data_IF_144245411422
#
_entry.id   IF_144245411422
#
_cell.length_a   1.000
_cell.length_b   1.000
_cell.length_c   1.000
_cell.angle_alpha   90.00
_cell.angle_beta   90.00
_cell.angle_gamma   90.00
#
_symmetry.space_group_name_H-M   'P 1'
#
loop_
_entity.id
_entity.type
_entity.pdbx_description
1 polymer ?
#
# COMPACT_ATOMS: atom_id res chain seq x y z
N UNK A 1 43.85 23.27 17.10
CA UNK A 1 42.91 22.10 16.33
C UNK A 1 42.50 23.09 15.32
N UNK A 2 42.83 23.01 14.15
CA UNK A 2 42.11 23.70 13.20
C UNK A 2 41.02 22.53 12.07
N UNK A 3 41.40 21.55 12.32
CA UNK A 3 41.34 20.18 11.50
C UNK A 3 39.89 19.88 11.63
N UNK A 4 39.46 20.23 12.81
CA UNK A 4 37.72 20.09 13.36
C UNK A 4 37.17 21.25 13.31
N UNK A 5 37.30 22.15 12.71
CA UNK A 5 36.83 23.19 11.92
C UNK A 5 36.21 23.31 10.66
N UNK A 6 37.41 22.49 9.70
CA UNK A 6 37.34 22.41 7.98
C UNK A 6 36.03 21.36 8.49
N UNK A 7 36.04 20.14 9.06
CA UNK A 7 35.17 19.15 9.44
C UNK A 7 33.62 20.02 9.68
N UNK A 8 33.74 20.99 10.65
CA UNK A 8 32.38 21.25 11.26
C UNK A 8 32.04 22.45 10.25
N UNK A 9 32.75 23.15 9.26
CA UNK A 9 32.54 23.93 7.89
C UNK A 9 32.27 22.74 6.73
N UNK A 10 32.47 21.92 6.45
CA UNK A 10 32.44 21.20 5.58
C UNK A 10 31.18 20.02 5.68
N UNK A 11 30.37 19.87 6.91
CA UNK A 11 29.54 19.21 7.03
C UNK A 11 27.65 19.88 6.66
N UNK A 12 27.64 21.46 6.62
CA UNK A 12 26.71 21.81 5.88
C UNK A 12 26.57 22.25 4.48
N UNK A 13 27.82 21.88 4.05
CA UNK A 13 28.15 21.49 2.50
C UNK A 13 28.03 20.44 1.75
N UNK A 14 28.05 19.67 2.66
CA UNK A 14 27.35 18.05 2.47
C UNK A 14 26.37 17.86 2.49
N UNK A 15 25.71 18.46 4.01
CA UNK A 15 24.13 18.65 3.94
C UNK A 15 23.75 19.04 2.24
N UNK A 16 23.52 20.23 2.17
CA UNK A 16 23.68 20.95 0.40
C UNK A 16 23.96 20.11 -0.63
N UNK A 17 24.96 19.30 -0.40
CA UNK A 17 25.12 18.16 -1.87
C UNK A 17 24.33 17.42 -1.67
N UNK A 18 24.03 16.59 -0.43
CA UNK A 18 22.96 15.98 -0.13
C UNK A 18 21.32 16.46 -0.97
N UNK A 19 21.28 16.91 -0.74
CA UNK A 19 19.48 17.98 -0.64
C UNK A 19 19.94 18.04 -2.45
N UNK A 20 20.93 18.83 -2.61
CA UNK A 20 21.09 18.79 -4.30
C UNK A 20 20.59 17.33 -5.10
N UNK A 21 21.43 16.78 -4.77
CA UNK A 21 21.80 15.01 -5.05
C UNK A 21 20.58 14.47 -4.93
N UNK A 22 19.48 14.54 -4.12
CA UNK A 22 18.52 13.75 -3.87
C UNK A 22 17.37 14.94 -5.23
N UNK A 23 17.97 15.98 -5.28
CA UNK A 23 16.41 16.70 -5.96
C UNK A 23 16.64 16.67 -7.19
N UNK A 24 17.69 16.22 -7.29
CA UNK A 24 18.56 15.99 -9.14
C UNK A 24 17.89 14.54 -9.65
N UNK A 25 18.02 13.47 -8.49
CA UNK A 25 17.31 11.71 -8.19
C UNK A 25 15.69 12.10 -8.53
N UNK A 26 15.16 12.80 -7.73
CA UNK A 26 13.81 13.04 -7.76
C UNK A 26 13.59 13.66 -9.34
N UNK A 27 14.23 14.47 -10.07
CA UNK A 27 13.72 14.91 -11.31
C UNK A 27 14.10 13.64 -12.29
N UNK A 28 15.56 13.13 -12.42
CA UNK A 28 15.55 12.28 -12.78
C UNK A 28 14.79 10.71 -13.02
N UNK A 29 14.47 10.77 -11.97
CA UNK A 29 13.06 9.33 -11.99
C UNK A 29 12.23 9.60 -12.99
N UNK A 30 11.55 10.51 -13.21
CA UNK A 30 10.57 11.20 -13.80
C UNK A 30 10.82 11.58 -15.22
N UNK A 31 11.88 11.98 -15.66
CA UNK A 31 12.55 12.21 -16.94
C UNK A 31 12.73 10.89 -17.44
N UNK A 32 13.55 10.02 -16.68
CA UNK A 32 14.03 8.73 -17.15
C UNK A 32 12.82 7.53 -17.41
N UNK A 33 11.62 7.83 -16.29
CA UNK A 33 10.88 7.12 -16.23
C UNK A 33 11.53 5.44 -15.29
N UNK A 34 12.21 5.55 -14.58
CA UNK A 34 12.83 5.12 -13.26
C UNK A 34 11.84 3.83 -12.79
N UNK A 35 11.75 2.92 -13.05
CA UNK A 35 11.05 1.91 -12.27
C UNK A 35 10.48 2.53 -10.54
N UNK A 36 9.54 2.36 -10.27
CA UNK A 36 9.28 1.80 -9.21
C UNK A 36 9.45 0.47 -8.41
N UNK A 37 9.22 -0.30 -9.00
CA UNK A 37 9.01 -1.49 -8.66
C UNK A 37 9.97 -1.80 -7.85
N UNK A 38 9.56 -2.70 -6.54
CA UNK A 38 10.89 -3.14 -5.75
C UNK A 38 11.56 -1.76 -5.25
N UNK A 39 10.72 -0.49 -5.11
CA UNK A 39 11.06 0.69 -4.92
C UNK A 39 12.13 1.19 -5.45
N UNK A 40 12.73 1.08 -6.65
CA UNK A 40 13.95 0.66 -7.30
C UNK A 40 14.71 2.67 -7.50
N UNK A 41 13.12 3.56 -7.58
CA UNK A 41 13.10 4.49 -7.71
C UNK A 41 14.03 5.14 -6.99
N UNK A 42 12.99 4.93 -5.67
CA UNK A 42 13.49 5.40 -4.19
C UNK A 42 14.90 5.06 -3.56
N UNK A 43 15.46 3.86 -4.01
CA UNK A 43 16.97 3.72 -4.27
C UNK A 43 18.04 4.22 -4.45
N UNK A 44 17.56 5.22 -5.96
CA UNK A 44 18.24 5.76 -7.28
C UNK A 44 18.30 7.49 -6.48
N UNK A 45 17.01 7.43 -5.62
CA UNK A 45 16.94 8.83 -5.31
C UNK A 45 18.09 9.49 -4.24
N UNK A 46 17.81 8.24 -3.12
CA UNK A 46 18.85 7.88 -2.06
C UNK A 46 20.15 7.91 -1.95
N UNK A 47 20.56 7.00 -3.44
CA UNK A 47 21.80 6.71 -4.08
C UNK A 47 22.33 8.24 -4.30
N UNK A 48 21.78 8.96 -5.21
CA UNK A 48 21.90 10.06 -5.33
C UNK A 48 22.38 10.98 -4.32
N UNK A 49 21.12 11.17 -3.86
CA UNK A 49 21.12 12.32 -2.43
C UNK A 49 22.70 12.00 -1.89
N UNK A 50 23.24 10.80 -1.47
CA UNK A 50 24.45 10.39 -0.89
C UNK A 50 25.67 10.64 -1.30
N UNK A 51 25.47 9.97 -2.60
CA UNK A 51 26.66 10.82 -3.75
C UNK A 51 27.03 12.23 -3.54
N UNK A 52 26.00 13.25 -3.60
CA UNK A 52 25.80 14.29 -3.62
C UNK A 52 26.33 14.91 -2.37
N UNK A 53 26.29 14.13 -0.86
CA UNK A 53 26.30 14.56 -0.15
C UNK A 53 28.27 14.34 0.29
N UNK A 54 28.88 13.04 -0.40
CA UNK A 54 30.10 12.96 -0.33
C UNK A 54 30.97 13.48 -1.13
N UNK A 55 29.96 14.40 -2.48
CA UNK A 55 30.99 15.18 -3.44
C UNK A 55 30.89 16.69 -2.74
N UNK A 56 29.67 17.09 -1.91
CA UNK A 56 29.78 18.12 -1.49
C UNK A 56 30.89 18.34 -0.10
N UNK A 57 30.87 16.85 0.38
CA UNK A 57 31.88 17.31 1.68
C UNK A 57 33.43 17.05 1.32
N UNK A 58 34.14 16.62 0.28
CA UNK A 58 34.93 16.41 -0.14
C UNK A 58 35.23 17.72 -0.67
N UNK A 59 34.70 18.73 -1.44
CA UNK A 59 34.80 20.09 -1.69
C UNK A 59 35.33 20.94 -1.06
N UNK A 60 34.03 20.81 -0.42
CA UNK A 60 34.43 21.64 1.27
C UNK A 60 35.43 21.55 1.76
N UNK A 61 35.95 20.13 1.91
CA UNK A 61 37.48 19.75 2.55
C UNK A 61 38.55 20.15 1.54
N UNK A 62 38.65 20.11 0.49
CA UNK A 62 39.54 20.24 -0.47
C UNK A 62 39.97 22.06 -0.05
N UNK A 63 38.37 22.79 -0.61
CA UNK A 63 38.72 24.34 -0.53
C UNK A 63 39.54 24.73 0.68
N UNK A 64 38.80 24.38 1.95
CA UNK A 64 39.28 24.67 2.88
C UNK A 64 40.84 24.49 3.13
N UNK A 65 40.91 23.54 2.78
CA UNK A 65 42.96 23.30 2.57
C UNK A 65 43.37 24.24 1.71
N UNK A 66 42.88 24.44 0.39
CA UNK A 66 43.47 25.17 -0.11
C UNK A 66 43.58 26.66 0.20
N UNK A 67 42.81 27.29 0.82
CA UNK A 67 42.45 28.05 1.01
C UNK A 67 42.63 28.66 2.24
N UNK A 68 43.30 28.37 3.07
CA UNK A 68 43.36 28.03 4.69
C UNK A 68 45.10 28.58 4.94
N UNK A 69 45.66 28.72 4.12
CA UNK A 69 46.99 29.53 4.55
C UNK A 69 46.94 31.07 5.08
N UNK A 70 46.28 31.57 6.34
CA UNK A 70 46.57 32.58 7.47
C UNK A 70 45.25 33.61 8.47
N UNK A 71 46.18 33.26 9.40
CA UNK A 71 44.65 33.73 10.13
C UNK A 71 44.05 34.77 9.72
N UNK A 72 42.49 34.56 9.66
CA UNK A 72 42.03 35.63 8.72
C UNK A 72 40.64 35.37 8.19
N UNK A 73 39.65 36.11 8.11
CA UNK A 73 38.02 36.00 7.87
C UNK A 73 38.00 34.82 6.48
N UNK A 74 38.80 33.84 6.36
CA UNK A 74 39.52 32.85 4.99
C UNK A 74 38.17 31.77 4.98
N UNK A 75 37.36 31.72 6.22
CA UNK A 75 36.84 30.58 6.66
C UNK A 75 35.44 30.60 5.83
N UNK A 76 35.21 32.21 5.90
CA UNK A 76 33.76 32.36 5.16
C UNK A 76 33.54 32.35 3.72
N UNK A 77 35.16 33.12 3.17
CA UNK A 77 35.09 32.47 1.77
C UNK A 77 35.47 31.32 1.25
N UNK A 78 36.09 30.22 1.87
CA UNK A 78 35.93 29.04 1.85
C UNK A 78 34.93 28.28 2.09
N UNK A 79 33.61 28.56 2.98
CA UNK A 79 32.40 27.84 2.92
C UNK A 79 31.45 28.58 1.72
N UNK A 80 31.85 30.07 1.48
CA UNK A 80 31.01 30.44 0.19
C UNK A 80 31.42 29.72 -1.12
N UNK A 81 32.59 29.93 -1.59
CA UNK A 81 33.11 29.08 -2.58
C UNK A 81 33.05 28.18 -2.73
N UNK A 82 33.18 26.81 -1.99
CA UNK A 82 32.77 25.48 -1.94
C UNK A 82 31.05 25.43 -1.78
N UNK A 83 30.46 26.14 -1.24
CA UNK A 83 28.69 26.02 -1.41
C UNK A 83 28.55 26.76 -2.93
N UNK A 84 29.37 27.54 -3.55
CA UNK A 84 29.38 27.97 -4.99
C UNK A 84 29.37 27.02 -6.00
N UNK A 85 30.51 26.37 -5.73
CA UNK A 85 31.04 25.43 -6.65
C UNK A 85 30.44 23.81 -6.89
N UNK A 86 29.74 23.47 -5.45
CA UNK A 86 28.90 22.58 -5.69
C UNK A 86 27.76 22.91 -5.84
N UNK A 87 26.81 24.42 -5.80
CA UNK A 87 25.88 24.50 -6.88
C UNK A 87 26.09 24.68 -8.39
N UNK A 88 27.21 25.18 -8.34
CA UNK A 88 27.50 24.75 -9.88
C UNK A 88 27.57 23.71 -10.56
N UNK A 89 28.09 22.77 -9.45
CA UNK A 89 28.38 21.15 -10.44
C UNK A 89 26.90 20.56 -10.42
N UNK A 90 26.12 20.71 -9.17
CA UNK A 90 24.88 20.47 -9.58
C UNK A 90 23.51 21.23 -10.24
N UNK A 91 23.60 22.12 -10.82
CA UNK A 91 23.67 23.06 -11.79
C UNK A 91 23.60 22.16 -13.43
N UNK A 92 25.19 21.91 -13.73
CA UNK A 92 25.53 21.87 -14.86
C UNK A 92 25.13 19.92 -14.88
N UNK A 93 24.56 19.43 -13.50
CA UNK A 93 24.36 18.41 -13.77
C UNK A 93 22.86 18.25 -14.15
N UNK A 94 21.92 19.03 -13.05
CA UNK A 94 21.05 18.86 -13.87
C UNK A 94 20.44 19.18 -15.24
N UNK A 95 21.35 20.03 -15.73
CA UNK A 95 20.90 20.54 -16.85
C UNK A 95 21.40 19.72 -17.82
N UNK A 96 22.43 18.91 -17.57
CA UNK A 96 23.06 17.67 -18.17
C UNK A 96 22.02 16.43 -18.56
N UNK A 97 21.06 16.25 -17.28
CA UNK A 97 20.38 14.93 -17.41
C UNK A 97 19.14 15.95 -17.57
N UNK A 98 18.50 16.85 -18.03
CA UNK A 98 17.41 17.80 -18.50
C UNK A 98 17.55 17.52 -19.89
N UNK A 99 18.82 17.76 -20.71
CA UNK A 99 19.01 17.76 -22.18
C UNK A 99 19.10 16.56 -22.56
N UNK A 100 19.59 15.39 -21.26
CA UNK A 100 19.63 14.44 -21.65
C UNK A 100 18.58 13.78 -21.93
N UNK A 101 17.42 13.89 -21.00
CA UNK A 101 16.33 13.11 -20.68
C UNK A 101 14.75 13.16 -21.94
N UNK A 102 13.94 12.30 -21.69
CA UNK A 102 12.93 11.60 -23.00
C UNK A 102 11.70 12.64 -21.83
N UNK A 103 11.36 13.25 -22.42
CA UNK A 103 10.68 14.74 -21.68
C UNK A 103 9.53 13.75 -22.33
N UNK A 104 7.86 14.12 -22.21
CA UNK A 104 6.95 13.86 -23.30
C UNK A 104 6.07 15.62 -23.27
N UNK A 105 6.19 15.37 -24.84
CA UNK A 105 5.33 16.61 -24.99
C UNK A 105 4.09 16.77 -24.30
N UNK A 106 3.77 18.11 -24.12
CA UNK A 106 2.33 18.15 -23.54
C UNK A 106 1.51 19.79 -24.24
N UNK A 107 0.19 19.09 -24.60
CA UNK A 107 -0.62 20.48 -24.52
C UNK A 107 -1.42 20.61 -24.05
N UNK A 108 -1.59 22.41 -23.40
CA UNK A 108 -2.20 22.86 -22.49
C UNK A 108 -2.06 21.78 -21.22
N UNK A 109 -0.72 21.59 -20.46
CA UNK A 109 0.08 20.74 -19.51
C UNK A 109 -0.21 19.91 -19.94
N UNK A 110 -1.10 19.16 -20.89
CA UNK A 110 -1.85 17.43 -20.75
C UNK A 110 -0.57 17.05 -21.78
N UNK A 111 -0.20 15.34 -21.00
CA UNK A 111 0.13 14.42 -21.60
C UNK A 111 -0.28 14.17 -22.58
N UNK A 112 0.44 13.48 -24.09
CA UNK A 112 -0.16 13.15 -25.60
C UNK A 112 0.15 11.71 -25.71
N UNK A 113 -1.18 11.03 -25.87
CA UNK A 113 -0.99 9.68 -26.53
C UNK A 113 -0.76 9.87 -28.64
N UNK A 114 -0.41 9.38 -28.79
CA UNK A 114 -0.63 9.24 -30.64
C UNK A 114 -1.31 8.31 -31.01
N UNK A 115 -2.64 8.64 -31.70
CA UNK A 115 -3.82 7.95 -31.97
C UNK A 115 -3.27 7.55 -33.86
N UNK A 116 -3.30 6.29 -33.98
CA UNK A 116 -2.56 5.89 -35.30
C UNK A 116 -3.69 4.92 -35.86
N UNK A 117 -4.06 5.25 -36.84
CA UNK A 117 -4.76 4.35 -38.14
C UNK A 117 -3.86 3.30 -39.34
N UNK A 118 -3.60 2.38 -39.04
CA UNK A 118 -2.65 1.60 -39.84
C UNK A 118 -3.59 0.99 -41.00
N UNK A 119 -2.89 0.97 -42.55
CA UNK A 119 -3.80 1.14 -43.72
C UNK A 119 -2.97 -0.20 -43.94
N UNK A 120 -3.28 -1.24 -44.56
CA UNK A 120 -2.82 -2.56 -44.69
C UNK A 120 -3.11 -2.36 -46.32
N UNK A 121 -2.09 -3.77 -47.43
CA UNK A 121 -2.52 -3.61 -48.51
C UNK A 121 -3.67 -3.99 -48.76
N UNK A 122 -3.97 -3.80 -50.41
CA UNK A 122 -5.37 -4.34 -50.60
C UNK A 122 -5.23 -5.94 -50.22
N UNK A 123 -4.80 -6.51 -50.69
CA UNK A 123 -4.28 -7.82 -51.02
C UNK A 123 -4.40 -8.48 -49.24
N UNK A 124 -4.43 -7.64 -48.46
CA UNK A 124 -4.26 -8.52 -46.70
C UNK A 124 -5.22 -9.15 -46.56
N UNK A 125 -4.78 -9.87 -45.94
CA UNK A 125 -6.08 -10.74 -45.25
C UNK A 125 -6.66 -9.59 -44.21
N UNK A 126 -7.91 -10.04 -43.28
CA UNK A 126 -8.84 -9.97 -41.71
C UNK A 126 -7.11 -9.69 -41.05
N UNK A 127 -7.66 -8.24 -40.56
CA UNK A 127 -6.89 -8.47 -39.26
C UNK A 127 -7.40 -8.68 -37.99
N UNK A 128 -8.98 -8.85 -38.38
CA UNK A 128 -9.57 -9.45 -37.06
C UNK A 128 -9.67 -10.55 -35.84
N UNK A 129 -8.76 -11.34 -37.35
CA UNK A 129 -8.64 -13.15 -37.06
C UNK A 129 -6.83 -13.68 -36.52
N UNK A 130 -6.32 -11.93 -36.51
CA UNK A 130 -4.93 -12.56 -35.72
C UNK A 130 -4.94 -12.96 -34.33
N UNK A 131 -4.35 -13.78 -34.62
CA UNK A 131 -3.93 -14.58 -33.21
C UNK A 131 -2.54 -13.96 -32.54
N UNK A 132 -2.27 -13.48 -33.32
CA UNK A 132 -0.70 -13.33 -32.69
C UNK A 132 -0.46 -11.78 -32.33
N UNK A 133 0.38 -11.85 -31.88
CA UNK A 133 1.08 -10.24 -31.10
C UNK A 133 1.17 -9.08 -32.14
N UNK A 134 0.00 -8.14 -31.62
CA UNK A 134 -0.42 -6.58 -32.99
C UNK A 134 0.27 -5.57 -31.62
N UNK A 135 1.14 -4.82 -32.20
CA UNK A 135 1.52 -4.09 -31.07
C UNK A 135 2.25 -2.87 -31.91
N UNK A 136 2.33 -1.71 -31.76
CA UNK A 136 3.13 -0.43 -31.87
C UNK A 136 4.34 0.01 -31.23
N UNK A 137 4.97 0.63 -31.77
CA UNK A 137 6.10 0.67 -30.86
C UNK A 137 6.67 2.20 -31.49
N UNK A 138 6.17 3.24 -30.72
CA UNK A 138 7.19 4.56 -30.78
C UNK A 138 9.05 4.53 -30.34
N UNK A 139 9.21 4.76 -31.26
CA UNK A 139 10.88 5.01 -31.31
C UNK A 139 11.45 6.34 -31.18
N UNK A 140 12.38 6.88 -30.55
CA UNK A 140 13.23 8.00 -30.56
C UNK A 140 13.97 7.68 -31.20
N UNK A 141 14.15 7.99 -32.11
CA UNK A 141 15.75 8.14 -33.34
C UNK A 141 16.89 9.22 -33.72
N UNK A 142 17.89 8.79 -33.92
CA UNK A 142 18.99 9.66 -33.66
C UNK A 142 19.94 9.46 -34.92
N UNK A 143 19.87 9.66 -36.50
CA UNK A 143 20.69 8.79 -37.31
C UNK A 143 19.64 7.96 -37.09
N UNK A 144 20.74 6.40 -37.38
CA UNK A 144 20.76 4.84 -37.84
C UNK A 144 20.38 4.27 -36.20
N UNK A 145 20.21 4.79 -34.68
CA UNK A 145 20.15 4.04 -33.45
C UNK A 145 18.74 4.78 -33.62
N UNK A 146 18.16 4.08 -32.34
CA UNK A 146 16.88 3.99 -31.38
C UNK A 146 17.85 3.69 -29.97
N UNK A 147 17.41 4.96 -29.45
CA UNK A 147 17.79 5.46 -27.99
C UNK A 147 16.73 5.29 -26.90
N UNK A 148 15.52 5.00 -27.20
CA UNK A 148 14.87 4.57 -26.52
C UNK A 148 12.94 4.29 -27.37
N UNK A 149 12.54 3.70 -27.02
CA UNK A 149 11.11 3.16 -27.43
C UNK A 149 9.94 2.87 -26.39
N UNK A 150 8.57 3.60 -26.65
CA UNK A 150 7.63 3.22 -25.79
C UNK A 150 6.38 2.17 -26.41
N UNK A 151 6.37 1.15 -26.26
CA UNK A 151 4.96 0.18 -26.39
C UNK A 151 3.56 0.16 -26.51
N UNK A 152 3.14 0.22 -27.63
CA UNK A 152 1.89 1.13 -27.81
C UNK A 152 0.90 -0.23 -28.15
N UNK A 153 -0.62 0.15 -28.30
CA UNK A 153 -1.59 -1.10 -28.19
C UNK A 153 -2.01 -0.78 -29.94
N UNK A 154 -2.02 -2.42 -30.62
CA UNK A 154 -3.12 -1.98 -32.29
C UNK A 154 -3.99 -2.80 -31.64
N UNK A 155 -5.16 -2.27 -32.40
CA UNK A 155 -6.54 -3.08 -31.80
C UNK A 155 -7.11 -4.16 -33.41
N UNK A 156 -6.71 -4.58 -33.70
CA UNK A 156 -7.42 -5.67 -34.71
C UNK A 156 -8.57 -5.83 -34.84
N UNK A 157 -9.42 -6.29 -33.50
CA UNK A 157 -10.40 -6.43 -33.67
C UNK A 157 -11.53 -5.56 -34.17
N UNK A 158 -11.04 -4.07 -33.45
CA UNK A 158 -11.78 -2.78 -34.26
C UNK A 158 -11.34 -2.22 -35.85
N UNK A 159 -10.66 -3.25 -36.67
CA UNK A 159 -10.24 -2.81 -37.75
C UNK A 159 -11.81 -2.93 -38.58
N UNK A 160 -11.23 -2.27 -39.76
CA UNK A 160 -12.51 -1.56 -40.49
C UNK A 160 -11.93 -1.55 -41.69
N UNK A 161 -12.80 -1.72 -42.95
CA UNK A 161 -12.67 -2.15 -44.20
C UNK A 161 -12.86 -1.27 -45.16
N UNK A 162 -12.25 -0.14 -45.68
CA UNK A 162 -12.62 1.24 -46.74
C UNK A 162 -12.05 1.30 -47.94
N UNK A 163 -12.28 1.72 -49.11
CA UNK A 163 -11.60 1.54 -50.19
C UNK A 163 -11.41 0.40 -50.65
N UNK A 164 -11.28 -0.76 -49.74
CA UNK A 164 -11.02 -2.28 -50.36
C UNK A 164 -9.65 -2.14 -49.51
N UNK A 165 -9.28 -1.44 -48.47
CA UNK A 165 -8.15 -1.85 -47.83
C UNK A 165 -8.09 -1.66 -46.41
N UNK A 166 -7.71 -2.68 -45.22
CA UNK A 166 -8.30 -2.85 -43.79
C UNK A 166 -7.28 -1.34 -43.01
N UNK A 167 -8.27 -1.03 -42.34
CA UNK A 167 -7.61 -0.25 -41.66
C UNK A 167 -7.55 -0.65 -39.76
N UNK A 168 -6.53 -1.00 -39.43
CA UNK A 168 -6.06 -1.03 -37.88
C UNK A 168 -6.17 0.19 -37.07
N UNK A 169 -6.72 0.38 -36.29
CA UNK A 169 -6.84 1.54 -35.31
C UNK A 169 -5.98 1.13 -33.75
N UNK A 170 -4.92 2.26 -33.71
CA UNK A 170 -4.33 1.79 -32.60
C UNK A 170 -3.66 3.18 -31.67
N UNK A 171 -3.04 2.82 -30.60
CA UNK A 171 -2.53 4.38 -29.84
C UNK A 171 -0.98 3.58 -29.50
N UNK A 172 -0.37 5.17 -28.96
CA UNK A 172 1.00 4.81 -28.31
C UNK A 172 1.31 6.15 -27.68
N UNK A 173 2.03 6.23 -26.54
CA UNK A 173 2.27 7.34 -25.66
C UNK A 173 3.39 7.83 -26.60
N UNK A 174 3.45 9.21 -26.77
CA UNK A 174 4.46 9.74 -27.12
C UNK A 174 4.95 10.49 -25.78
N UNK A 175 6.17 9.30 -25.69
CA UNK A 175 6.75 9.92 -24.81
C UNK A 175 8.25 10.48 -24.59
N UNK A 176 8.81 10.99 -25.87
CA UNK A 176 9.60 12.53 -25.75
C UNK A 176 9.55 13.57 -26.88
N UNK A 177 9.99 14.55 -26.28
CA UNK A 177 10.86 15.70 -27.50
C UNK A 177 11.72 15.67 -27.99
N UNK A 178 12.47 14.72 -27.94
CA UNK A 178 13.76 14.84 -28.99
C UNK A 178 14.14 13.54 -29.81
N UNK A 179 14.63 13.91 -31.13
CA UNK A 179 15.26 13.15 -31.92
C UNK A 179 13.65 13.29 -32.83
N UNK A 180 14.24 12.30 -34.06
CA UNK A 180 12.95 12.00 -35.07
C UNK A 180 12.11 10.73 -34.33
N UNK A 181 10.95 10.91 -34.67
CA UNK A 181 9.89 9.87 -33.99
C UNK A 181 9.31 8.70 -35.05
N UNK A 182 9.78 7.22 -34.95
CA UNK A 182 9.57 6.28 -35.89
C UNK A 182 8.12 5.81 -35.27
N UNK A 183 7.06 5.16 -35.76
CA UNK A 183 6.17 4.21 -35.66
C UNK A 183 6.69 3.19 -36.13
N UNK A 184 6.75 1.95 -35.79
CA UNK A 184 6.77 0.64 -35.95
C UNK A 184 5.46 -0.13 -35.50
N UNK A 185 5.25 -1.04 -36.71
CA UNK A 185 3.88 -2.04 -36.90
C UNK A 185 4.14 -2.88 -36.38
N UNK A 186 3.51 -3.93 -36.05
CA UNK A 186 3.87 -5.04 -35.98
C UNK A 186 2.92 -6.03 -35.99
N UNK A 187 1.26 -6.81 -36.76
CA UNK A 187 0.59 -7.18 -37.06
C UNK A 187 0.75 -8.62 -37.01
N UNK A 188 -0.11 -9.63 -36.11
CA UNK A 188 -0.55 -10.94 -36.36
C UNK A 188 0.77 -11.74 -36.00
N UNK A 189 2.50 -10.92 -35.35
CA UNK A 189 3.62 -11.68 -35.23
C UNK A 189 4.42 -11.46 -35.90
N UNK A 190 4.08 -10.47 -37.64
CA UNK A 190 4.68 -10.71 -38.40
C UNK A 190 5.66 -9.64 -38.32
N UNK A 191 6.64 -9.01 -39.95
CA UNK A 191 7.31 -8.28 -40.02
C UNK A 191 7.32 -7.32 -39.17
N UNK A 192 8.30 -6.18 -38.51
CA UNK A 192 8.24 -4.76 -38.08
C UNK A 192 8.61 -4.02 -39.03
N UNK A 193 7.35 -3.16 -39.70
CA UNK A 193 7.38 -2.54 -40.71
C UNK A 193 7.18 -0.67 -39.97
N UNK A 194 9.08 -0.14 -40.15
CA UNK A 194 8.49 1.61 -39.25
C UNK A 194 8.42 2.43 -40.52
N UNK A 195 8.54 3.43 -39.96
CA UNK A 195 7.91 4.93 -40.60
C UNK A 195 8.17 6.29 -39.71
N UNK A 196 8.81 6.99 -40.45
CA UNK A 196 9.03 8.26 -39.83
C UNK A 196 8.07 8.73 -39.43
N UNK A 197 7.20 9.26 -38.16
CA UNK A 197 6.47 10.30 -37.90
C UNK A 197 7.20 11.55 -37.85
N UNK A 198 6.30 12.55 -38.54
CA UNK A 198 6.98 14.32 -38.53
C UNK A 198 5.88 14.85 -37.56
N UNK A 199 6.39 14.34 -36.32
CA UNK A 199 5.50 14.54 -35.23
C UNK A 199 6.98 16.22 -34.67
N UNK A 200 6.91 17.33 -34.74
CA UNK A 200 7.91 18.08 -33.94
C UNK A 200 7.93 17.44 -32.90
N UNK A 201 9.27 18.35 -32.61
CA UNK A 201 9.35 18.50 -30.48
C UNK A 201 8.35 18.70 -29.84
N UNK A 202 6.92 19.84 -30.07
CA UNK A 202 6.93 20.73 -29.51
C UNK A 202 5.56 20.76 -30.58
N UNK A 203 4.35 19.28 -30.77
CA UNK A 203 3.00 19.73 -31.56
C UNK A 203 2.05 20.81 -31.00
N UNK A 204 1.28 21.28 -32.10
CA UNK A 204 0.82 22.43 -32.09
C UNK A 204 -0.74 22.04 -32.04
N UNK A 205 -1.80 22.50 -32.01
CA UNK A 205 -3.23 22.12 -31.51
C UNK A 205 -3.40 21.33 -33.28
N UNK A 206 -2.98 21.93 -34.35
CA UNK A 206 -3.09 21.19 -35.75
C UNK A 206 -2.94 19.96 -35.32
N UNK A 207 -2.02 19.18 -34.63
CA UNK A 207 -1.84 17.68 -34.72
C UNK A 207 -2.75 17.33 -33.99
N UNK A 208 -3.94 17.57 -33.02
CA UNK A 208 -5.38 16.81 -33.03
C UNK A 208 -5.96 16.70 -33.69
N UNK A 209 -6.32 17.15 -34.66
CA UNK A 209 -6.72 16.70 -36.64
C UNK A 209 -5.89 15.48 -36.86
N UNK A 210 -6.64 14.45 -37.80
CA UNK A 210 -5.87 13.24 -38.55
C UNK A 210 -4.85 14.09 -39.47
N UNK A 211 -3.69 13.44 -39.84
CA UNK A 211 -2.55 13.55 -40.32
C UNK A 211 -3.45 13.11 -41.94
N UNK A 212 -2.73 13.80 -43.12
CA UNK A 212 -2.56 12.70 -44.09
C UNK A 212 -2.20 11.52 -44.03
N UNK A 213 -2.45 10.22 -45.22
CA UNK A 213 -1.91 9.24 -45.25
C UNK A 213 0.01 9.31 -45.46
N UNK A 214 0.51 8.71 -44.71
CA UNK A 214 2.50 8.40 -44.73
C UNK A 214 2.31 6.87 -45.49
N UNK A 215 3.74 6.87 -45.94
CA UNK A 215 4.35 7.70 -46.68
C UNK A 215 4.01 8.74 -47.29
N UNK A 216 4.51 10.17 -47.55
CA UNK A 216 4.10 10.82 -48.97
C UNK A 216 5.59 10.78 -50.05
N UNK A 217 5.53 9.83 -50.77
CA UNK A 217 6.45 10.13 -51.84
C UNK A 217 6.53 11.65 -52.03
N UNK A 218 8.08 12.03 -52.46
CA UNK A 218 8.50 13.34 -52.67
C UNK A 218 7.97 13.17 -54.27
N UNK A 219 7.48 14.77 -54.89
CA UNK A 219 6.83 14.76 -56.67
C UNK A 219 8.49 14.95 -57.19
N UNK A 220 8.83 14.07 -58.33
CA UNK A 220 7.26 14.26 -58.87
C UNK A 220 7.07 12.50 -59.09
N UNK A 221 7.29 11.80 -57.92
CA UNK A 221 7.15 10.40 -57.65
C UNK A 221 5.64 10.00 -57.80
N UNK A 222 5.21 8.34 -57.82
CA UNK A 222 3.91 8.41 -58.12
C UNK A 222 3.09 8.01 -56.93
N UNK A 223 2.07 8.16 -56.53
CA UNK A 223 1.93 7.71 -55.46
C UNK A 223 1.72 7.02 -54.59
N UNK A 224 2.03 6.48 -53.25
CA UNK A 224 2.06 5.90 -52.30
C UNK A 224 1.36 4.23 -53.04
N UNK A 225 1.83 3.09 -53.58
CA UNK A 225 1.25 1.81 -53.58
C UNK A 225 0.63 0.86 -52.62
N UNK A 226 -0.70 0.68 -53.38
CA UNK A 226 -1.90 0.05 -52.73
C UNK A 226 -1.46 -1.02 -52.06
N UNK A 227 -0.36 -1.77 -52.95
CA UNK A 227 0.53 -3.11 -51.95
C UNK A 227 1.15 -2.99 -50.77
N UNK A 228 1.31 -1.60 -50.43
CA UNK A 228 2.69 -1.62 -49.29
C UNK A 228 1.12 -0.63 -48.04
N UNK A 229 1.52 -0.99 -47.25
CA UNK A 229 1.77 -0.26 -45.88
C UNK A 229 1.77 1.44 -45.55
N UNK A 230 0.65 1.88 -45.42
CA UNK A 230 0.53 3.21 -45.38
C UNK A 230 -0.12 3.51 -43.41
N UNK A 231 0.24 4.81 -43.00
CA UNK A 231 -0.71 5.31 -41.93
C UNK A 231 -0.85 6.81 -41.95
N UNK A 232 -1.92 6.76 -40.89
CA UNK A 232 -2.22 8.29 -40.70
C UNK A 232 -2.13 8.65 -39.17
N UNK A 233 -1.83 9.61 -38.51
CA UNK A 233 -1.87 9.97 -37.04
C UNK A 233 -2.98 11.09 -36.30
N UNK A 234 -3.05 11.11 -35.24
CA UNK A 234 -3.49 12.39 -34.71
C UNK A 234 -3.01 12.47 -32.98
N UNK A 235 -3.00 13.68 -32.06
CA UNK A 235 -2.72 13.39 -30.98
C UNK A 235 -3.96 13.60 -29.94
N UNK A 236 -4.05 12.93 -28.83
CA UNK A 236 -4.86 13.26 -27.97
C UNK A 236 -4.24 13.45 -26.80
N UNK A 237 -4.83 14.17 -25.85
CA UNK A 237 -4.44 14.31 -24.50
C UNK A 237 -5.36 13.31 -23.82
N UNK A 238 -4.39 13.16 -22.89
CA UNK A 238 -4.47 11.72 -21.77
C UNK A 238 -5.30 12.70 -20.83
N UNK A 239 -6.49 12.07 -20.25
CA UNK A 239 -7.44 12.88 -19.43
C UNK A 239 -6.90 12.26 -18.00
N UNK A 240 -6.71 12.97 -17.11
CA UNK A 240 -6.12 12.14 -15.78
C UNK A 240 -6.82 11.24 -15.16
N UNK A 241 -6.80 10.17 -14.80
CA UNK A 241 -7.81 9.23 -13.90
C UNK A 241 -8.41 10.04 -13.19
N UNK A 242 -9.65 9.99 -13.09
CA UNK A 242 -10.79 10.47 -11.64
C UNK A 242 -9.69 10.46 -10.33
N UNK A 243 -9.62 11.27 -9.04
CA UNK A 243 -8.85 11.51 -7.90
C UNK A 243 -9.66 10.00 -7.29
N UNK A 244 -8.73 9.24 -6.80
CA UNK A 244 -9.36 8.47 -5.36
C UNK A 244 -10.24 8.88 -4.98
N UNK A 245 -11.10 8.36 -4.35
CA UNK A 245 -12.17 8.38 -3.73
C UNK A 245 -11.41 9.03 -2.61
N UNK A 246 -11.73 10.29 -1.86
CA UNK A 246 -10.96 11.12 -0.50
C UNK A 246 -11.61 9.99 0.46
N UNK A 247 -10.59 9.92 1.43
CA UNK A 247 -10.60 9.30 3.05
C UNK A 247 -11.92 9.38 3.97
N UNK A 248 -12.69 10.12 3.64
CA UNK A 248 -13.89 10.19 3.70
C UNK A 248 -15.01 9.80 3.01
N UNK A 249 -15.17 9.83 1.55
CA UNK A 249 -16.01 9.10 0.93
C UNK A 249 -15.49 7.25 1.18
N UNK A 250 -14.83 7.28 1.05
CA UNK A 250 -13.97 5.95 0.98
C UNK A 250 -14.68 5.09 2.55
N UNK A 251 -14.44 5.91 3.85
CA UNK A 251 -15.08 5.74 5.13
C UNK A 251 -16.68 5.49 4.89
N UNK A 252 -17.14 6.54 4.53
CA UNK A 252 -18.64 6.66 4.28
C UNK A 252 -19.37 5.71 3.35
N UNK A 253 -18.68 5.48 2.70
CA UNK A 253 -19.13 4.16 1.53
C UNK A 253 -19.16 2.68 2.22
N UNK A 254 -17.93 2.57 3.13
CA UNK A 254 -17.73 1.19 4.04
C UNK A 254 -18.58 1.35 5.14
N UNK A 255 -18.91 2.43 5.67
CA UNK A 255 -20.63 2.40 6.56
C UNK A 255 -21.62 2.41 6.28
N UNK A 256 -21.75 2.85 5.15
CA UNK A 256 -23.01 2.42 4.20
C UNK A 256 -23.04 1.56 3.81
N UNK A 257 -21.92 0.32 3.37
CA UNK A 257 -21.82 -1.02 3.40
C UNK A 257 -22.47 -1.77 4.04
N UNK A 258 -21.55 -1.73 5.15
CA UNK A 258 -22.15 -2.03 6.71
C UNK A 258 -23.02 -1.58 7.29
N UNK A 259 -23.66 -0.80 6.83
CA UNK A 259 -25.67 -0.33 7.86
C UNK A 259 -26.44 -1.34 6.84
N UNK A 260 -25.49 -1.42 5.33
CA UNK A 260 -26.86 -2.50 4.27
C UNK A 260 -26.66 -3.65 4.93
N UNK A 261 -25.69 -3.97 5.42
CA UNK A 261 -25.91 -5.52 6.03
C UNK A 261 -26.20 -5.54 7.27
N UNK A 262 -26.16 -4.88 7.74
CA UNK A 262 -27.10 -4.96 9.09
C UNK A 262 -28.46 -4.82 8.85
N UNK A 263 -28.75 -3.90 8.04
CA UNK A 263 -30.40 -3.78 7.75
C UNK A 263 -30.60 -5.13 7.29
N UNK A 264 -30.50 -5.70 6.60
CA UNK A 264 -30.40 -7.11 5.58
C UNK A 264 -30.60 -8.24 6.49
N UNK A 265 -30.36 -7.81 7.68
CA UNK A 265 -30.74 -9.48 9.01
C UNK A 265 -31.72 -9.87 9.35
N UNK A 266 -31.95 -11.03 8.91
CA UNK A 266 -33.40 -11.54 9.32
C UNK A 266 -33.56 -11.45 11.03
N UNK A 267 -34.76 -11.02 11.40
CA UNK A 267 -35.31 -10.94 12.74
C UNK A 267 -34.76 -11.90 13.33
N UNK A 268 -34.83 -13.15 12.77
CA UNK A 268 -34.73 -14.73 13.29
C UNK A 268 -33.63 -15.29 12.94
N UNK A 269 -32.48 -14.33 12.40
CA UNK A 269 -31.53 -15.04 11.90
C UNK A 269 -30.28 -15.87 13.49
N UNK A 270 -29.92 -16.62 12.57
CA UNK A 270 -29.14 -17.40 13.62
C UNK A 270 -28.43 -16.68 14.77
N UNK A 271 -28.23 -17.30 15.66
CA UNK A 271 -27.97 -16.46 17.33
C UNK A 271 -26.36 -15.84 16.41
N UNK A 272 -25.22 -16.25 16.11
CA UNK A 272 -24.04 -15.89 15.73
C UNK A 272 -24.11 -14.63 14.80
N UNK A 273 -24.98 -14.48 13.87
CA UNK A 273 -25.17 -13.32 13.23
C UNK A 273 -25.10 -12.33 13.92
N UNK A 274 -26.23 -12.05 14.71
CA UNK A 274 -26.42 -11.02 15.93
C UNK A 274 -25.54 -10.86 17.12
N UNK A 275 -24.62 -11.81 17.34
CA UNK A 275 -23.58 -11.55 18.68
C UNK A 275 -22.66 -11.25 17.78
N UNK A 276 -21.94 -10.88 16.91
CA UNK A 276 -21.10 -10.45 15.78
C UNK A 276 -21.48 -8.99 15.55
N UNK A 277 -22.35 -8.34 16.04
CA UNK A 277 -22.94 -7.32 16.09
C UNK A 277 -23.07 -6.67 17.21
N UNK A 278 -23.27 -7.06 18.40
CA UNK A 278 -23.07 -7.26 19.99
C UNK A 278 -21.64 -6.57 20.12
N UNK A 279 -20.87 -6.85 19.49
CA UNK A 279 -19.05 -6.48 19.93
C UNK A 279 -19.10 -5.03 19.51
N UNK A 280 -17.97 -4.73 20.54
CA UNK A 280 -17.23 -2.49 20.66
C UNK A 280 -17.06 -2.23 19.83
N UNK A 281 -17.05 -3.26 18.28
CA UNK A 281 -16.51 -2.97 17.13
C UNK A 281 -18.31 -2.30 16.18
N UNK A 282 -19.17 -2.72 16.44
CA UNK A 282 -20.22 -2.03 16.44
C UNK A 282 -20.71 -0.59 16.14
N UNK A 283 -21.10 -0.02 15.96
CA UNK A 283 -21.82 1.35 16.29
C UNK A 283 -22.66 1.16 17.21
N UNK A 284 -22.87 2.21 18.34
CA UNK A 284 -23.74 2.38 19.76
C UNK A 284 -25.02 1.34 19.26
N UNK A 285 -25.57 2.13 18.20
CA UNK A 285 -26.94 1.65 17.86
C UNK A 285 -26.85 0.44 17.19
N UNK A 286 -25.82 0.02 16.14
CA UNK A 286 -26.19 -1.37 15.84
C UNK A 286 -25.92 -2.47 17.51
N UNK A 287 -24.96 -2.33 17.86
CA UNK A 287 -24.90 -3.04 19.09
C UNK A 287 -26.14 -2.93 19.93
N UNK A 288 -26.97 -2.03 20.45
CA UNK A 288 -28.07 -2.00 20.89
C UNK A 288 -29.08 -2.61 20.52
N UNK A 289 -28.88 -2.42 19.05
CA UNK A 289 -30.45 -3.20 18.71
C UNK A 289 -30.21 -5.12 18.44
N UNK A 290 -29.25 -5.19 18.03
CA UNK A 290 -28.19 -6.69 18.73
C UNK A 290 -28.87 -7.38 19.69
N UNK A 291 -28.21 -6.81 20.28
CA UNK A 291 -28.32 -6.68 22.43
C UNK A 291 -29.76 -6.82 22.17
N UNK A 292 -30.71 -6.00 22.02
CA UNK A 292 -31.99 -6.25 22.20
C UNK A 292 -32.58 -7.51 21.35
N UNK A 293 -32.39 -7.67 20.26
CA UNK A 293 -32.82 -8.85 19.89
C UNK A 293 -32.39 -10.05 20.03
N UNK A 294 -31.43 -10.28 20.59
CA UNK A 294 -30.30 -11.35 21.36
C UNK A 294 -31.59 -12.11 22.61
N UNK A 295 -31.16 -10.45 23.65
CA UNK A 295 -32.27 -10.73 24.71
C UNK A 295 -33.48 -11.32 24.59
N UNK A 296 -34.26 -10.80 22.97
CA UNK A 296 -35.50 -11.02 23.21
C UNK A 296 -35.61 -13.08 22.81
N UNK A 297 -34.90 -13.39 22.91
CA UNK A 297 -34.64 -15.14 22.29
C UNK A 297 -34.92 -15.88 23.24
N UNK A 298 -35.98 -16.63 23.13
CA UNK A 298 -36.58 -17.22 24.15
C UNK A 298 -35.42 -18.27 24.82
N UNK A 299 -34.61 -19.33 23.64
CA UNK A 299 -33.51 -20.09 23.68
C UNK A 299 -31.88 -19.29 24.39
N UNK A 300 -32.24 -18.32 24.53
CA UNK A 300 -30.61 -17.51 25.15
C UNK A 300 -29.59 -17.79 26.05
N UNK A 301 -30.58 -18.77 26.64
CA UNK A 301 -29.26 -18.85 28.09
C UNK A 301 -28.66 -20.62 27.55
N UNK A 302 -29.33 -21.36 26.80
CA UNK A 302 -29.25 -22.25 26.40
C UNK A 302 -28.23 -22.37 24.89
N UNK A 303 -28.61 -21.00 24.29
CA UNK A 303 -27.93 -20.59 23.26
C UNK A 303 -26.24 -20.07 23.35
N UNK A 304 -25.97 -19.42 24.74
CA UNK A 304 -25.16 -18.72 25.48
C UNK A 304 -24.17 -20.44 25.60
N UNK A 305 -24.87 -20.73 26.50
CA UNK A 305 -24.35 -22.09 27.52
C UNK A 305 -23.00 -23.11 26.24
N UNK A 306 -23.70 -23.27 24.84
CA UNK A 306 -23.60 -24.17 24.18
C UNK A 306 -22.17 -23.07 23.25
N UNK A 307 -22.43 -21.99 23.31
CA UNK A 307 -21.02 -21.22 23.11
C UNK A 307 -19.91 -21.27 23.53
N UNK A 308 -20.18 -21.12 24.98
CA UNK A 308 -19.31 -21.00 26.22
C UNK A 308 -18.20 -22.36 25.70
N UNK A 309 -18.75 -23.13 25.65
CA UNK A 309 -17.89 -24.40 25.88
C UNK A 309 -17.42 -25.34 24.16
N UNK A 310 -17.58 -23.75 23.11
CA UNK A 310 -16.54 -24.16 21.68
C UNK A 310 -15.31 -24.33 21.72
N UNK A 311 -14.56 -25.51 21.54
CA UNK A 311 -13.37 -25.00 21.79
C UNK A 311 -12.30 -23.56 20.48
N UNK A 312 -13.04 -22.98 20.05
CA UNK A 312 -12.70 -21.80 19.46
C UNK A 312 -13.11 -20.74 20.25
N UNK A 313 -12.20 -19.77 20.35
CA UNK A 313 -11.72 -18.77 21.68
C UNK A 313 -12.48 -17.42 21.12
N UNK A 314 -12.64 -17.22 20.32
CA UNK A 314 -13.41 -15.80 19.48
C UNK A 314 -15.14 -16.19 19.71
N UNK A 315 -15.73 -17.39 19.72
CA UNK A 315 -17.38 -17.35 20.02
C UNK A 315 -17.71 -17.71 21.20
N UNK A 316 -16.49 -18.46 21.62
CA UNK A 316 -17.10 -18.57 23.30
C UNK A 316 -16.35 -17.17 24.01
N UNK A 317 -15.62 -16.25 23.71
CA UNK A 317 -15.32 -14.88 24.30
C UNK A 317 -16.76 -13.99 23.88
N UNK A 318 -17.01 -13.87 22.76
CA UNK A 318 -18.35 -13.46 22.59
C UNK A 318 -19.10 -13.39 23.31
N UNK A 319 -19.82 -15.09 23.42
CA UNK A 319 -20.83 -15.37 24.74
C UNK A 319 -20.33 -14.98 25.80
N UNK A 320 -19.34 -15.22 26.46
CA UNK A 320 -19.10 -14.51 27.52
C UNK A 320 -19.20 -13.26 27.73
N UNK A 321 -18.63 -12.52 27.05
CA UNK A 321 -18.94 -11.28 27.20
C UNK A 321 -20.29 -10.63 27.08
N UNK A 322 -21.18 -11.38 26.22
CA UNK A 322 -22.70 -11.01 26.27
C UNK A 322 -23.24 -11.26 27.73
N UNK A 323 -22.97 -12.30 28.25
CA UNK A 323 -23.61 -13.04 30.02
C UNK A 323 -23.72 -11.52 30.56
N UNK A 324 -22.77 -10.23 30.48
CA UNK A 324 -22.53 -9.23 31.45
C UNK A 324 -23.50 -8.05 30.46
N UNK A 325 -24.10 -8.52 29.88
CA UNK A 325 -25.05 -7.25 29.05
C UNK A 325 -26.72 -7.86 29.44
N UNK A 326 -26.60 -8.85 30.09
CA UNK A 326 -27.81 -10.00 30.82
C UNK A 326 -28.54 -8.98 31.76
N UNK A 327 -29.74 -8.18 31.57
CA UNK A 327 -30.37 -7.62 32.73
C UNK A 327 -30.35 -8.64 33.81
N UNK A 328 -31.13 -9.52 33.34
CA UNK A 328 -31.56 -10.80 34.66
C UNK A 328 -30.80 -12.32 34.16
N UNK A 329 -29.62 -12.10 34.53
CA UNK A 329 -29.38 -13.37 34.18
C UNK A 329 -30.21 -14.85 34.70
N UNK A 330 -30.11 -16.20 33.38
CA UNK A 330 -30.85 -17.34 33.94
C UNK A 330 -29.77 -18.11 34.95
N UNK A 331 -30.19 -18.70 36.20
CA UNK A 331 -29.29 -19.67 36.86
C UNK A 331 -28.76 -20.55 36.19
N UNK A 332 -29.10 -20.83 34.56
CA UNK A 332 -28.67 -22.33 34.02
C UNK A 332 -27.15 -21.80 33.21
N UNK A 333 -27.38 -20.27 33.64
CA UNK A 333 -25.75 -20.17 32.92
C UNK A 333 -24.41 -20.10 33.77
N UNK A 334 -24.49 -20.90 35.49
CA UNK A 334 -23.62 -21.01 36.34
C UNK A 334 -23.05 -22.31 35.74
N UNK A 335 -23.51 -23.44 35.61
CA UNK A 335 -22.74 -24.45 35.32
C UNK A 335 -21.91 -24.36 34.08
N UNK A 336 -22.47 -23.98 32.42
CA UNK A 336 -21.50 -23.86 31.90
C UNK A 336 -20.52 -22.42 32.46
N UNK A 337 -20.59 -21.83 33.36
CA UNK A 337 -19.62 -20.41 33.36
C UNK A 337 -18.51 -21.36 34.27
N UNK A 338 -18.67 -22.51 35.22
CA UNK A 338 -18.08 -23.40 35.75
C UNK A 338 -16.99 -24.29 34.96
N UNK A 339 -17.86 -24.84 33.90
CA UNK A 339 -17.14 -25.43 32.84
C UNK A 339 -16.15 -24.87 31.54
N UNK A 340 -16.15 -23.73 31.72
CA UNK A 340 -15.48 -23.01 30.69
C UNK A 340 -14.20 -22.77 32.18
N UNK A 341 -14.33 -22.63 33.49
CA UNK A 341 -13.13 -22.32 33.91
C UNK A 341 -12.59 -23.65 34.26
N UNK A 342 -13.15 -24.59 34.02
CA UNK A 342 -12.52 -25.99 34.18
C UNK A 342 -11.41 -26.12 32.94
N UNK A 343 -11.87 -25.71 31.66
CA UNK A 343 -11.24 -25.63 30.37
C UNK A 343 -10.08 -24.48 30.36
N UNK A 344 -10.04 -23.51 31.10
CA UNK A 344 -9.07 -22.75 31.57
C UNK A 344 -8.04 -23.22 32.05
N UNK A 345 -8.54 -23.69 33.25
CA UNK A 345 -7.65 -24.71 33.98
C UNK A 345 -6.61 -25.66 33.32
N UNK A 346 -7.72 -26.45 32.40
CA UNK A 346 -7.07 -27.04 31.64
C UNK A 346 -5.72 -26.66 30.96
N UNK A 347 -6.18 -25.46 30.21
CA UNK A 347 -5.47 -24.66 29.03
C UNK A 347 -4.03 -24.37 29.54
N UNK A 348 -4.31 -24.06 30.94
CA UNK A 348 -3.13 -23.57 31.85
C UNK A 348 -2.28 -24.66 32.20
N UNK A 349 -2.78 -25.73 32.43
CA UNK A 349 -2.17 -26.83 32.86
C UNK A 349 -1.34 -27.70 31.50
N UNK A 350 -1.80 -27.26 30.17
CA UNK A 350 -0.86 -27.37 29.25
C UNK A 350 -0.25 -26.35 28.83
N UNK A 351 -0.10 -25.41 28.76
CA UNK A 351 0.50 -24.23 28.51
C UNK A 351 2.07 -24.14 29.81
N UNK A 352 1.35 -24.60 31.25
CA UNK A 352 2.71 -25.00 32.17
C UNK A 352 3.94 -25.54 31.90
N UNK A 353 3.39 -27.03 31.21
CA UNK A 353 3.85 -28.10 30.68
C UNK A 353 5.05 -27.74 29.36
N UNK A 354 4.06 -26.77 28.43
CA UNK A 354 4.64 -26.19 27.24
C UNK A 354 6.29 -25.64 27.14
N UNK A 355 7.00 -26.07 26.56
CA UNK A 355 8.24 -25.51 26.76
C UNK A 355 8.36 -24.06 26.26
N UNK A 356 8.93 -22.78 26.35
CA UNK A 356 9.54 -22.06 25.31
C UNK A 356 9.42 -21.98 24.24
N UNK A 357 10.36 -23.06 23.63
CA UNK A 357 11.06 -23.36 22.18
C UNK A 357 9.19 -23.70 21.73
N UNK A 358 8.60 -24.46 22.17
CA UNK A 358 7.59 -25.03 21.47
C UNK A 358 6.33 -23.76 21.04
N UNK A 359 6.44 -22.92 21.81
CA UNK A 359 5.54 -21.99 22.32
C UNK A 359 6.38 -20.37 22.64
N UNK A 360 7.43 -19.89 21.56
CA UNK A 360 8.21 -18.76 21.79
C UNK A 360 7.81 -17.26 21.83
N UNK A 361 6.47 -17.38 21.26
CA UNK A 361 5.06 -16.01 21.04
C UNK A 361 4.64 -15.94 22.00
N UNK A 362 4.39 -16.86 23.18
CA UNK A 362 3.59 -17.34 24.01
C UNK A 362 1.82 -17.42 23.80
N UNK A 363 1.87 -17.76 22.89
CA UNK A 363 0.53 -17.80 22.14
C UNK A 363 -0.40 -18.35 23.02
N UNK A 364 -0.35 -19.48 23.71
CA UNK A 364 -1.42 -19.78 24.26
C UNK A 364 -1.14 -19.19 25.59
N UNK A 365 -0.57 -18.66 25.88
CA UNK A 365 -1.03 -17.94 27.33
C UNK A 365 -1.59 -16.79 27.00
N UNK A 366 -1.63 -15.84 25.50
CA UNK A 366 -2.46 -14.78 25.31
C UNK A 366 -3.95 -15.11 25.18
N UNK A 367 -3.78 -16.65 24.41
CA UNK A 367 -5.39 -17.40 24.07
C UNK A 367 -6.45 -17.30 25.95
N UNK A 368 -5.20 -17.72 26.93
CA UNK A 368 -5.73 -17.92 28.11
C UNK A 368 -6.51 -16.66 28.47
N UNK A 369 -5.04 -15.61 28.61
CA UNK A 369 -5.61 -14.29 28.67
C UNK A 369 -6.85 -13.93 28.20
N UNK A 370 -6.89 -14.04 27.24
CA UNK A 370 -8.55 -13.78 26.01
C UNK A 370 -9.95 -14.22 26.44
N UNK A 371 -9.71 -15.33 26.83
CA UNK A 371 -10.57 -16.35 27.14
C UNK A 371 -11.01 -15.63 28.92
N UNK A 372 -9.48 -15.76 29.85
CA UNK A 372 -10.05 -15.57 30.91
C UNK A 372 -10.37 -14.12 31.14
N UNK A 373 -10.09 -12.96 30.60
CA UNK A 373 -10.58 -11.33 30.51
C UNK A 373 -12.36 -11.28 29.87
N UNK A 374 -12.89 -12.44 29.50
CA UNK A 374 -14.06 -12.30 28.81
C UNK A 374 -15.11 -13.10 29.81
N UNK A 375 -14.61 -14.42 30.92
CA UNK A 375 -14.94 -14.87 31.80
C UNK A 375 -15.39 -14.58 32.88
N UNK A 376 -14.48 -13.90 33.56
CA UNK A 376 -13.97 -13.17 34.63
C UNK A 376 -15.45 -12.23 35.10
N UNK A 377 -15.61 -10.80 33.97
CA UNK A 377 -16.58 -10.30 33.69
C UNK A 377 -17.89 -11.00 33.90
N UNK A 378 -18.08 -11.97 33.47
CA UNK A 378 -19.52 -12.91 33.26
C UNK A 378 -19.55 -13.02 34.74
N UNK A 379 -18.63 -13.53 35.45
CA UNK A 379 -18.66 -13.96 36.63
C UNK A 379 -18.94 -13.46 37.66
N UNK A 380 -18.79 -12.43 37.83
CA UNK A 380 -18.49 -11.21 38.64
C UNK A 380 -20.08 -10.80 38.63
N UNK A 381 -20.75 -10.22 37.24
CA UNK A 381 -22.37 -10.27 36.86
C UNK A 381 -22.98 -11.57 37.66
N UNK A 382 -22.61 -12.37 37.29
CA UNK A 382 -23.52 -13.60 37.75
C UNK A 382 -23.60 -13.36 39.48
N UNK A 383 -22.36 -13.73 40.10
CA UNK A 383 -22.31 -13.32 41.35
C UNK A 383 -23.12 -12.44 42.17
N UNK A 384 -22.95 -11.26 41.38
CA UNK A 384 -23.75 -9.54 41.87
C UNK A 384 -25.68 -10.01 41.62
N UNK A 385 -25.69 -10.53 40.87
CA UNK A 385 -26.66 -11.06 40.55
C UNK A 385 -27.79 -12.01 41.09
N UNK A 386 -27.06 -13.35 41.18
CA UNK A 386 -27.52 -14.39 41.71
C UNK A 386 -27.14 -14.68 43.16
N UNK A 387 -26.14 -14.46 43.29
CA UNK A 387 -25.42 -14.78 44.95
C UNK A 387 -24.11 -15.95 44.74
N UNK A 388 -24.12 -16.63 43.45
CA UNK A 388 -23.48 -17.63 42.94
C UNK A 388 -21.66 -17.21 43.82
N UNK A 389 -21.50 -18.35 44.28
CA UNK A 389 -19.30 -18.47 44.37
C UNK A 389 -19.12 -19.26 43.88
N UNK A 390 -18.16 -18.66 42.67
CA UNK A 390 -17.12 -19.27 41.71
C UNK A 390 -15.40 -19.19 42.39
N UNK A 391 -15.17 -18.86 44.13
CA UNK A 391 -14.14 -18.33 44.51
C UNK A 391 -13.51 -19.49 44.11
N UNK A 392 -13.78 -21.13 44.01
CA UNK A 392 -13.03 -22.00 44.33
C UNK A 392 -12.29 -22.09 42.27
N UNK A 393 -12.96 -21.84 41.75
CA UNK A 393 -12.71 -21.97 40.71
C UNK A 393 -11.70 -20.60 40.27
N UNK A 394 -11.53 -19.61 40.73
CA UNK A 394 -11.18 -18.52 40.82
C UNK A 394 -9.91 -18.86 40.71
N UNK A 395 -9.77 -19.52 42.59
CA UNK A 395 -8.57 -19.66 42.97
C UNK A 395 -7.51 -20.71 42.31
N UNK A 396 -8.09 -21.70 41.70
CA UNK A 396 -7.70 -22.96 40.69
C UNK A 396 -6.66 -22.13 39.19
N UNK A 397 -7.93 -21.15 38.70
CA UNK A 397 -7.08 -20.44 37.91
C UNK A 397 -5.66 -19.77 38.12
N UNK A 398 -5.85 -19.17 39.25
CA UNK A 398 -4.71 -18.38 39.97
C UNK A 398 -3.44 -19.13 40.35
N UNK A 399 -3.88 -19.82 41.28
CA UNK A 399 -2.93 -21.26 41.30
C UNK A 399 -1.79 -21.71 40.21
N UNK A 400 -3.10 -21.92 39.32
CA UNK A 400 -2.13 -22.41 37.96
C UNK A 400 -1.21 -21.26 36.88
N UNK A 401 -1.89 -19.96 36.90
CA UNK A 401 -1.27 -19.19 36.08
C UNK A 401 -0.43 -18.40 37.20
N UNK A 402 0.07 -18.79 38.35
CA UNK A 402 1.59 -18.97 39.21
C UNK A 402 2.48 -19.34 38.45
N UNK A 403 2.41 -20.44 38.07
CA UNK A 403 3.78 -21.19 37.59
C UNK A 403 4.59 -20.51 36.69
N UNK A 404 4.15 -19.74 36.12
CA UNK A 404 4.71 -19.17 35.03
C UNK A 404 4.67 -17.69 34.96
N UNK A 405 6.13 -17.46 35.73
CA UNK A 405 6.10 -16.00 36.26
C UNK A 405 6.94 -15.24 34.90
N UNK A 406 7.53 -15.94 34.30
CA UNK A 406 7.95 -15.47 32.87
C UNK A 406 6.43 -14.83 32.11
N UNK A 407 5.10 -15.39 31.97
CA UNK A 407 4.71 -14.74 31.38
C UNK A 407 3.96 -13.97 31.61
N UNK A 408 4.06 -12.23 30.97
CA UNK A 408 3.66 -10.89 31.12
C UNK A 408 1.88 -11.02 30.75
N UNK A 409 1.72 -11.79 30.05
CA UNK A 409 0.01 -11.84 29.29
C UNK A 409 -0.53 -12.41 30.77
N UNK A 410 -0.30 -13.69 31.21
CA UNK A 410 -0.86 -14.31 32.12
C UNK A 410 -0.38 -13.26 33.46
N UNK A 411 1.00 -12.77 33.62
CA UNK A 411 0.36 -11.85 35.04
C UNK A 411 -0.39 -10.70 35.16
N UNK A 412 0.14 -9.84 33.90
CA UNK A 412 -0.93 -8.43 33.59
C UNK A 412 -2.55 -8.82 33.59
N UNK A 413 -2.82 -9.87 33.09
CA UNK A 413 -4.80 -10.10 32.81
C UNK A 413 -5.15 -11.26 33.54
N UNK A 414 -4.24 -12.63 34.07
CA UNK A 414 -5.32 -13.12 35.08
C UNK A 414 -4.49 -13.14 36.12
N UNK A 415 -3.20 -13.75 36.68
CA UNK A 415 -2.66 -13.07 37.98
C UNK A 415 -2.98 -12.10 38.83
N UNK A 416 -2.83 -10.63 38.50
CA UNK A 416 -3.33 -9.17 38.44
C UNK A 416 -5.01 -9.33 39.18
N UNK A 417 -5.79 -9.82 38.08
CA UNK A 417 -7.07 -9.89 38.53
C UNK A 417 -7.90 -10.69 39.22
N UNK A 418 -7.28 -11.96 38.95
CA UNK A 418 -8.09 -13.43 39.83
C UNK A 418 -7.42 -13.18 41.57
N UNK A 419 -5.99 -12.56 41.76
CA UNK A 419 -5.14 -12.69 43.05
C UNK A 419 -6.27 -11.17 43.61
N UNK A 420 -6.62 -10.25 42.86
CA UNK A 420 -7.71 -9.07 43.75
C UNK A 420 -8.95 -9.40 44.34
N UNK A 421 -9.61 -10.29 42.94
CA UNK A 421 -10.66 -10.62 43.46
C UNK A 421 -10.99 -11.26 44.80
N UNK A 422 -10.14 -12.42 44.82
CA UNK A 422 -10.50 -13.25 45.33
C UNK A 422 -10.20 -13.23 47.23
N UNK A 423 -8.95 -11.99 46.96
CA UNK A 423 -8.91 -11.21 48.46
C UNK A 423 -10.23 -10.29 48.91
N UNK A 424 -11.04 -9.97 47.08
CA UNK A 424 -12.16 -9.21 48.34
C UNK A 424 -13.30 -10.16 48.12
N UNK A 425 -13.34 -11.64 47.38
CA UNK A 425 -14.17 -12.33 47.22
C UNK A 425 -14.16 -13.46 48.91
N UNK A 426 -13.14 -13.56 49.01
CA UNK A 426 -12.71 -15.06 50.43
C UNK A 426 -11.79 -14.43 51.02
N UNK A 427 -11.28 -13.14 51.32
CA UNK A 427 -10.34 -12.59 52.30
C UNK A 427 -9.36 -13.08 52.16
N UNK A 428 -8.93 -13.93 50.68
CA UNK A 428 -7.13 -14.59 50.96
C UNK A 428 -5.90 -13.51 50.58
N UNK A 429 -5.12 -13.82 51.26
CA UNK A 429 -4.60 -11.87 50.73
C UNK A 429 -3.99 -12.02 49.41
N UNK A 430 -3.40 -11.50 48.73
CA UNK A 430 -2.78 -11.35 47.40
C UNK A 430 -0.87 -11.88 47.88
N UNK A 431 -0.37 -12.39 47.13
CA UNK A 431 1.05 -13.05 47.40
C UNK A 431 1.89 -11.47 46.97
N UNK A 432 3.35 -11.34 47.68
CA UNK A 432 3.88 -10.00 47.46
C UNK A 432 4.56 -9.59 45.95
N UNK A 433 4.03 -10.87 45.00
CA UNK A 433 4.83 -11.30 43.92
C UNK A 433 3.91 -11.22 42.91
N UNK A 434 2.63 -11.03 43.04
CA UNK A 434 1.42 -10.59 42.25
C UNK A 434 1.36 -9.31 41.82
N UNK A 435 1.26 -9.15 40.77
CA UNK A 435 0.86 -7.37 40.28
C UNK A 435 -0.28 -6.84 41.04
N UNK A 436 -0.34 -5.68 41.28
CA UNK A 436 -0.78 -4.72 42.12
C UNK A 436 -2.26 -4.13 40.72
N UNK A 437 -3.30 -4.60 41.54
CA UNK A 437 -4.43 -4.08 40.73
C UNK A 437 -4.34 -2.78 40.30
N UNK A 438 -4.61 -1.82 39.17
CA UNK A 438 -4.48 -0.75 38.32
C UNK A 438 -5.40 0.45 38.76
#
# INVERSE_FOLDING_TARGET
>A
MHWFLYILLALPVAALGLLCGGYIGDHCVRWYRISSFEGGSGYFVVGLALLGGVVGLVTALVTAGALAPQQGPGYLKAFGTSTGIVLAMACLALLSCWLLADIPPRLHGRELTIEVEVRLPADAPSPRDAQGESRIELHSVAGRTSRASQRGTLRPNEARLENGRWIVPGDVFLFTMRGHRSLSFRLDGGEITGFLAPIPARPGPDFLAWSDWYPRPPAPNPPWPDSRLSYRFRLRTIEPPPPPPSAEESRAREEAEAQARFDAIPADAPFDVWLAYSRHNATDLRATIATERLLARPDLASELARRMQLSDIEPATDALRFVRRIPHPSPDLVDPLRAVARTLGERLREFNVTPVEVDPSYEKAADISRLFSAWFPAVSHLRERLGTDFTSELATILTLARQRPDSQALRADVVRVASHYLHEWAGVAPLPTDPKPR
#
